data_IF_017321677941
#
_entry.id   IF_017321677941
#
_cell.length_a   1.000
_cell.length_b   1.000
_cell.length_c   1.000
_cell.angle_alpha   90.00
_cell.angle_beta   90.00
_cell.angle_gamma   90.00
#
_symmetry.space_group_name_H-M   'P 1'
#
loop_
_entity.id
_entity.type
_entity.pdbx_description
1 polymer ?
#
# COMPACT_ATOMS: atom_id res chain seq x y z
N UNK A 1 -17.23 1.09 -16.20
CA UNK A 1 -16.95 0.55 -14.83
C UNK A 1 -16.50 1.36 -13.84
N UNK A 2 -17.33 1.03 -12.91
CA UNK A 2 -17.61 1.45 -11.50
C UNK A 2 -16.22 1.47 -10.86
N UNK A 3 -15.27 2.71 -10.69
CA UNK A 3 -14.09 2.50 -10.03
C UNK A 3 -14.00 1.69 -8.63
N UNK A 4 -12.93 0.99 -8.14
CA UNK A 4 -12.48 0.72 -6.57
C UNK A 4 -12.65 1.73 -6.00
N UNK A 5 -13.55 2.02 -4.50
CA UNK A 5 -13.89 2.73 -3.65
C UNK A 5 -12.97 2.24 -2.65
N UNK A 6 -12.03 3.20 -2.43
CA UNK A 6 -10.50 3.19 -1.19
C UNK A 6 -11.48 3.55 0.26
N UNK A 7 -12.34 3.87 0.07
CA UNK A 7 -13.21 4.53 1.46
C UNK A 7 -13.58 3.41 2.39
N UNK A 8 -13.67 3.34 4.06
CA UNK A 8 -14.71 2.90 4.96
C UNK A 8 -14.08 1.16 4.40
N UNK A 9 -12.71 0.77 4.35
CA UNK A 9 -12.16 -0.06 4.15
C UNK A 9 -11.14 -0.73 4.73
N UNK A 10 -10.14 -2.21 5.05
CA UNK A 10 -9.30 -2.85 6.05
C UNK A 10 -8.55 -3.63 4.95
N UNK A 11 -7.56 -2.97 4.60
CA UNK A 11 -6.53 -3.63 3.43
C UNK A 11 -5.66 -4.40 4.27
N UNK A 12 -5.40 -5.51 3.35
CA UNK A 12 -4.14 -6.41 4.09
C UNK A 12 -3.37 -5.80 2.98
N UNK A 13 -1.72 -5.48 4.03
CA UNK A 13 -0.59 -4.64 3.40
C UNK A 13 0.08 -5.82 2.86
N UNK A 14 1.06 -4.94 1.53
CA UNK A 14 1.85 -5.51 1.00
C UNK A 14 2.90 -6.14 1.91
N UNK A 15 3.26 -7.63 2.18
CA UNK A 15 4.00 -7.97 2.96
C UNK A 15 5.39 -8.66 2.11
N UNK A 16 6.46 -8.47 1.80
CA UNK A 16 7.50 -8.62 1.39
C UNK A 16 7.65 -10.05 1.97
N UNK A 17 7.82 -11.48 1.52
CA UNK A 17 7.97 -12.70 2.05
C UNK A 17 6.98 -13.14 2.96
N UNK A 18 5.96 -12.27 3.15
CA UNK A 18 4.95 -12.72 4.00
C UNK A 18 3.26 -12.76 3.57
N UNK A 19 3.16 -11.43 2.20
CA UNK A 19 2.19 -11.57 1.56
C UNK A 19 1.46 -12.39 0.52
N UNK A 20 1.98 -13.79 0.51
CA UNK A 20 2.37 -14.62 -0.86
C UNK A 20 0.50 -14.86 -1.19
N UNK A 21 0.48 -15.75 -2.19
CA UNK A 21 -1.13 -16.29 -2.59
C UNK A 21 -1.66 -16.84 -1.46
N UNK A 22 -1.00 -17.73 -0.69
CA UNK A 22 -1.66 -18.99 0.42
C UNK A 22 -2.20 -18.27 1.62
N UNK A 23 -1.08 -17.22 2.04
CA UNK A 23 -1.38 -16.20 3.35
C UNK A 23 -2.25 -15.25 3.05
N UNK A 24 -2.77 -14.41 1.71
CA UNK A 24 -3.82 -13.66 1.66
C UNK A 24 -5.42 -14.58 1.56
N UNK A 25 -5.13 -15.83 0.91
CA UNK A 25 -6.24 -16.38 0.76
C UNK A 25 -6.42 -17.15 2.56
N UNK A 26 -5.89 -17.47 3.36
CA UNK A 26 -5.94 -17.30 4.91
C UNK A 26 -6.49 -16.02 5.21
N UNK A 27 -6.81 -15.05 5.25
CA UNK A 27 -6.66 -13.64 5.09
C UNK A 27 -8.24 -13.33 4.87
N UNK A 28 -8.41 -13.86 3.76
CA UNK A 28 -10.02 -13.95 3.08
C UNK A 28 -10.77 -14.45 3.92
N UNK A 29 -10.12 -15.87 3.90
CA UNK A 29 -11.24 -17.10 4.77
C UNK A 29 -11.45 -16.90 5.85
N UNK A 30 -10.96 -15.30 6.70
CA UNK A 30 -11.05 -14.97 7.82
C UNK A 30 -11.29 -13.23 7.37
N UNK A 31 -12.11 -13.11 6.36
CA UNK A 31 -12.97 -11.41 6.51
C UNK A 31 -12.00 -10.74 6.12
N UNK A 32 -11.24 -10.40 5.29
CA UNK A 32 -10.40 -9.65 4.60
C UNK A 32 -11.19 -9.80 3.35
N UNK A 33 -11.82 -8.40 2.77
CA UNK A 33 -11.88 -8.07 1.93
C UNK A 33 -11.34 -7.38 0.85
N UNK A 34 -9.92 -6.54 0.53
CA UNK A 34 -8.99 -6.27 -0.03
C UNK A 34 -7.88 -6.70 0.80
N UNK A 35 -7.03 -7.54 -0.51
CA UNK A 35 -5.67 -7.86 -0.40
C UNK A 35 -4.74 -7.13 -1.43
N UNK A 36 -3.33 -7.29 -0.88
CA UNK A 36 -2.64 -6.65 -1.69
C UNK A 36 -1.49 -7.43 -2.05
N UNK A 37 -0.64 -7.73 -3.03
CA UNK A 37 -0.13 -8.73 -3.27
C UNK A 37 1.61 -8.58 -2.69
N UNK A 38 2.36 -8.80 -2.76
CA UNK A 38 3.61 -8.57 -2.57
C UNK A 38 4.40 -7.86 -3.25
N UNK A 39 4.98 -6.76 -2.94
CA UNK A 39 5.99 -6.09 -4.22
C UNK A 39 6.60 -6.61 -4.96
N UNK A 40 6.13 -6.92 -6.06
CA UNK A 40 7.08 -6.98 -7.86
C UNK A 40 7.96 -5.68 -8.31
N UNK A 41 9.11 -6.27 -8.67
CA UNK A 41 9.74 -5.22 -9.48
C UNK A 41 9.52 -5.05 -10.60
N UNK A 42 8.80 -4.06 -11.13
CA UNK A 42 8.43 -3.93 -12.61
C UNK A 42 9.45 -3.70 -13.63
N UNK A 43 10.89 -3.90 -13.63
CA UNK A 43 11.67 -4.09 -14.21
C UNK A 43 12.09 -5.17 -14.62
N UNK A 44 12.05 -6.28 -14.01
CA UNK A 44 11.39 -7.76 -13.93
C UNK A 44 10.45 -8.46 -14.55
N UNK A 45 9.11 -7.71 -13.96
CA UNK A 45 7.95 -8.21 -14.67
C UNK A 45 7.90 -8.09 -16.06
N UNK A 46 8.46 -6.92 -16.80
CA UNK A 46 8.66 -6.37 -17.63
C UNK A 46 9.87 -7.82 -18.95
N UNK A 47 10.58 -7.99 -17.91
CA UNK A 47 11.34 -9.03 -18.44
C UNK A 47 11.06 -10.51 -18.62
N UNK A 48 9.42 -10.65 -18.33
CA UNK A 48 9.28 -11.76 -18.18
C UNK A 48 9.86 -12.93 -17.01
N UNK A 49 9.89 -12.04 -15.85
CA UNK A 49 10.65 -12.89 -14.93
C UNK A 49 9.61 -13.99 -13.91
N UNK A 50 9.52 -15.45 -14.10
CA UNK A 50 8.71 -16.74 -13.38
C UNK A 50 7.99 -16.06 -12.13
N UNK A 51 9.30 -15.75 -11.16
CA UNK A 51 9.04 -15.44 -9.65
C UNK A 51 7.98 -13.76 -9.63
N UNK A 52 8.81 -13.14 -10.45
CA UNK A 52 7.83 -11.64 -10.48
C UNK A 52 6.54 -11.66 -11.07
N UNK A 53 6.47 -12.63 -11.80
CA UNK A 53 4.62 -12.70 -12.56
C UNK A 53 3.97 -13.62 -11.49
N UNK A 54 4.67 -14.42 -10.61
CA UNK A 54 3.63 -15.30 -9.48
C UNK A 54 3.08 -14.65 -8.97
N UNK A 55 3.82 -12.63 -8.47
CA UNK A 55 3.08 -12.05 -7.51
C UNK A 55 2.33 -11.46 -7.83
N UNK A 56 1.94 -11.68 -8.97
CA UNK A 56 0.83 -10.93 -9.49
C UNK A 56 -0.85 -11.40 -9.66
N UNK A 57 -0.65 -12.50 -9.24
CA UNK A 57 -1.73 -13.69 -9.24
C UNK A 57 -2.79 -13.27 -8.68
N UNK A 58 -3.96 -13.12 -8.97
CA UNK A 58 -5.27 -13.28 -8.32
C UNK A 58 -5.85 -14.54 -7.36
N UNK A 59 -6.20 -15.29 -6.63
CA UNK A 59 -7.31 -16.11 -6.28
C UNK A 59 -8.95 -15.81 -6.17
N UNK A 60 -9.42 -16.99 -6.99
CA UNK A 60 -10.98 -16.12 -7.67
C UNK A 60 -11.40 -15.97 -5.83
N UNK A 61 -11.46 -15.89 -5.37
CA UNK A 61 -11.89 -15.58 -3.98
C UNK A 61 -11.43 -14.20 -3.05
N UNK A 62 -10.28 -13.84 -3.81
CA UNK A 62 -10.36 -12.64 -3.76
C UNK A 62 -11.10 -11.44 -4.33
N UNK A 63 -12.10 -10.74 -3.71
CA UNK A 63 -13.13 -10.12 -4.62
C UNK A 63 -12.31 -8.51 -5.01
N UNK A 64 -11.20 -7.79 -4.07
CA UNK A 64 -11.29 -6.94 -4.14
C UNK A 64 -9.42 -7.34 -4.32
N UNK A 65 -8.69 -7.18 -5.22
CA UNK A 65 -6.94 -7.71 -5.29
C UNK A 65 -6.41 -6.77 -5.98
N UNK A 66 -5.11 -5.81 -5.60
CA UNK A 66 -4.13 -4.96 -5.86
C UNK A 66 -2.95 -5.55 -6.42
N UNK A 67 -2.33 -4.88 -7.12
CA UNK A 67 -0.78 -5.44 -7.20
C UNK A 67 -0.01 -4.21 -7.15
N UNK A 68 1.17 -4.26 -6.08
CA UNK A 68 2.25 -3.31 -5.79
C UNK A 68 3.42 -3.44 -6.55
N UNK A 69 3.86 -2.45 -6.89
CA UNK A 69 5.19 -2.30 -7.98
C UNK A 69 5.91 -1.65 -7.25
N UNK A 70 7.18 -1.75 -7.38
CA UNK A 70 8.52 -1.01 -7.43
C UNK A 70 9.40 -0.75 -8.61
N UNK A 71 9.32 0.79 -9.16
CA UNK A 71 9.83 1.32 -9.85
C UNK A 71 10.27 2.32 -10.43
N UNK A 72 11.37 2.51 -10.63
CA UNK A 72 12.51 4.30 -10.80
C UNK A 72 12.22 5.04 -12.39
N UNK A 73 11.66 4.08 -13.42
CA UNK A 73 11.11 4.25 -14.76
C UNK A 73 10.25 3.67 -15.05
N UNK A 74 9.28 5.37 -15.39
CA UNK A 74 7.91 4.98 -15.87
C UNK A 74 7.51 4.34 -16.86
N UNK A 75 8.10 3.91 -17.82
CA UNK A 75 8.15 2.72 -19.00
C UNK A 75 7.99 1.52 -18.16
N UNK A 76 9.13 1.05 -17.86
CA UNK A 76 8.83 0.09 -16.42
C UNK A 76 7.41 0.00 -15.69
N UNK A 77 6.98 0.94 -15.34
CA UNK A 77 6.15 0.78 -14.19
C UNK A 77 4.64 0.82 -14.77
N UNK A 78 4.83 1.46 -15.87
CA UNK A 78 3.51 1.66 -16.94
C UNK A 78 3.19 0.06 -17.61
N UNK A 79 3.95 -0.76 -17.96
CA UNK A 79 4.23 -1.97 -19.08
C UNK A 79 3.90 -3.29 -17.39
N UNK A 80 4.64 -2.77 -16.39
CA UNK A 80 4.26 -3.70 -15.12
C UNK A 80 2.66 -3.45 -14.84
N UNK A 81 2.55 -2.42 -14.60
CA UNK A 81 0.66 -2.11 -14.05
C UNK A 81 -0.29 -2.47 -15.24
N UNK A 82 0.18 -2.67 -16.35
CA UNK A 82 -0.65 -3.10 -17.66
C UNK A 82 -0.99 -4.73 -17.49
N UNK A 83 0.27 -5.36 -17.13
CA UNK A 83 0.29 -6.65 -16.84
C UNK A 83 -0.22 -6.71 -15.60
N UNK A 84 -0.29 -6.45 -14.44
CA UNK A 84 -1.00 -6.77 -13.76
C UNK A 84 -2.65 -6.32 -13.85
N UNK A 85 -3.06 -5.31 -14.57
CA UNK A 85 -4.37 -5.24 -14.95
C UNK A 85 -5.10 -6.52 -15.46
N UNK A 86 -4.31 -7.00 -16.93
CA UNK A 86 -4.61 -8.31 -17.28
C UNK A 86 -4.74 -9.30 -17.22
N UNK A 87 -4.32 -9.22 -15.37
CA UNK A 87 -4.58 -10.08 -14.56
C UNK A 87 -4.89 -10.78 -13.70
N UNK A 88 -5.72 -9.59 -13.81
CA UNK A 88 -7.48 -9.19 -13.10
C UNK A 88 -6.90 -8.40 -11.50
N UNK A 89 -5.60 -7.37 -11.66
CA UNK A 89 -5.71 -6.41 -10.50
C UNK A 89 -6.63 -5.20 -10.83
N UNK A 90 -7.55 -5.15 -9.18
CA UNK A 90 -8.25 -4.01 -9.64
C UNK A 90 -7.56 -2.20 -9.41
N UNK A 91 -6.31 -2.44 -8.72
CA UNK A 91 -5.88 -1.29 -8.99
C UNK A 91 -4.49 -1.57 -8.86
N UNK A 92 -3.35 -0.67 -9.34
CA UNK A 92 -2.09 -1.07 -8.85
C UNK A 92 -1.32 0.29 -8.38
N UNK A 93 -0.30 -0.05 -7.01
CA UNK A 93 0.23 0.70 -6.19
C UNK A 93 1.41 0.61 -6.57
N UNK A 94 2.41 1.77 -6.12
CA UNK A 94 3.37 2.31 -6.44
C UNK A 94 4.18 2.32 -5.26
N UNK A 95 5.23 1.58 -4.80
CA UNK A 95 5.98 1.29 -3.25
C UNK A 95 6.68 2.48 -3.60
N UNK A 96 6.55 3.32 -2.51
CA UNK A 96 7.43 4.55 -1.71
C UNK A 96 7.65 4.44 -1.03
N UNK A 97 7.79 3.62 -0.20
CA UNK A 97 7.99 2.84 1.37
C UNK A 97 9.26 1.75 2.00
N UNK A 98 9.43 1.08 1.12
CA UNK A 98 10.15 -0.04 1.37
C UNK A 98 11.72 0.38 1.66
N UNK A 99 12.36 0.30 2.47
CA UNK A 99 13.80 0.50 2.83
C UNK A 99 14.23 -0.15 2.75
N UNK A 100 14.32 -1.26 2.04
CA UNK A 100 15.52 -2.63 1.75
C UNK A 100 16.50 -2.02 1.26
N UNK A 101 17.77 -1.94 1.05
CA UNK A 101 19.04 -1.78 0.33
C UNK A 101 18.85 -1.83 -1.02
N UNK A 102 18.87 -3.42 -1.49
CA UNK A 102 18.50 -3.64 -2.55
C UNK A 102 17.35 -2.11 -3.89
N UNK A 103 15.85 -2.26 -3.06
CA UNK A 103 15.48 -1.67 -3.48
C UNK A 103 16.03 0.00 -3.47
N UNK A 104 16.34 0.36 -2.62
CA UNK A 104 17.13 1.68 -2.43
C UNK A 104 18.18 2.21 -3.26
N UNK A 105 18.61 1.25 -3.43
CA UNK A 105 20.22 1.46 -4.82
C UNK A 105 19.65 1.48 -5.97
N UNK A 106 18.57 0.97 -6.59
CA UNK A 106 18.02 1.07 -7.73
C UNK A 106 17.24 2.54 -7.89
N UNK A 107 17.19 3.03 -7.00
CA UNK A 107 16.51 4.40 -7.06
C UNK A 107 14.85 4.22 -6.53
N UNK A 108 14.34 3.19 -6.25
CA UNK A 108 13.09 2.90 -5.81
C UNK A 108 12.34 2.88 -4.55
N UNK A 109 11.40 2.42 -3.91
CA UNK A 109 11.08 2.88 -2.61
C UNK A 109 11.34 3.85 -1.76
N UNK A 110 11.83 3.56 -0.77
CA UNK A 110 11.57 5.35 -0.23
C UNK A 110 12.62 6.38 -0.78
N UNK A 111 13.49 5.74 -1.49
CA UNK A 111 14.33 6.69 -2.00
C UNK A 111 14.08 7.64 -3.01
N UNK A 112 12.22 7.44 -3.97
CA UNK A 112 11.60 7.92 -4.23
C UNK A 112 10.98 9.30 -3.25
N UNK A 113 11.03 9.25 -2.20
CA UNK A 113 10.41 10.36 -1.15
C UNK A 113 11.68 11.85 -1.21
N UNK A 114 13.08 11.44 -1.59
CA UNK A 114 13.75 12.52 -1.52
C UNK A 114 13.67 13.46 -3.18
N UNK A 115 12.38 12.83 -4.01
CA UNK A 115 13.11 13.20 -4.97
C UNK A 115 11.07 13.97 -5.57
N UNK A 116 10.36 14.50 -4.66
CA UNK A 116 8.81 14.52 -5.37
C UNK A 116 8.47 14.60 -6.46
N UNK A 117 8.94 15.55 -7.22
CA UNK A 117 8.63 16.02 -8.02
C UNK A 117 8.94 15.68 -9.72
N UNK A 118 9.39 14.14 -9.14
CA UNK A 118 10.29 13.11 -10.10
C UNK A 118 9.07 12.14 -10.03
N UNK A 119 8.74 11.79 -8.66
CA UNK A 119 7.61 10.74 -8.20
C UNK A 119 6.47 11.30 -8.30
N UNK A 120 6.04 12.36 -8.87
CA UNK A 120 4.90 13.37 -9.40
C UNK A 120 5.04 12.76 -10.55
N UNK A 121 6.14 13.20 -11.45
CA UNK A 121 5.93 12.87 -12.90
C UNK A 121 5.89 11.42 -13.34
N UNK A 122 6.67 10.30 -12.49
CA UNK A 122 5.86 8.92 -12.55
C UNK A 122 5.08 8.42 -12.22
N UNK A 123 4.31 9.17 -11.31
CA UNK A 123 2.50 8.50 -11.00
C UNK A 123 2.25 8.95 -12.60
N UNK A 124 2.00 10.26 -12.43
CA UNK A 124 1.24 10.63 -13.72
C UNK A 124 0.94 10.08 -15.17
N UNK A 125 2.55 9.33 -14.89
CA UNK A 125 2.61 8.45 -16.33
C UNK A 125 1.99 7.32 -16.21
N UNK A 126 2.40 6.46 -15.20
CA UNK A 126 1.34 5.29 -14.44
C UNK A 126 -0.20 5.11 -14.42
N UNK A 127 -0.86 6.99 -14.07
CA UNK A 127 -2.01 7.07 -14.39
C UNK A 127 -3.11 6.80 -15.44
N UNK A 128 -1.80 7.82 -16.66
CA UNK A 128 -1.99 8.18 -17.92
C UNK A 128 -2.42 6.32 -18.56
N UNK A 129 -1.33 5.90 -18.23
CA UNK A 129 -1.09 4.35 -19.16
C UNK A 129 -1.25 3.00 -18.58
N UNK A 130 -1.57 3.21 -17.39
CA UNK A 130 -2.51 1.72 -16.70
C UNK A 130 -4.23 1.98 -16.50
N UNK A 131 -5.09 0.82 -17.27
CA UNK A 131 -6.06 0.91 -17.42
C UNK A 131 -6.91 0.45 -16.23
N UNK A 132 -6.40 0.53 -14.72
CA UNK A 132 -6.75 0.35 -13.55
C UNK A 132 -6.23 1.57 -12.59
N UNK A 133 -6.98 2.20 -11.52
CA UNK A 133 -6.76 3.03 -10.44
C UNK A 133 -5.20 2.88 -10.27
N UNK A 134 -4.46 3.60 -9.96
CA UNK A 134 -2.99 4.09 -9.36
C UNK A 134 -2.82 4.25 -8.16
N UNK A 135 -2.28 3.68 -7.31
CA UNK A 135 -2.50 4.59 -6.12
C UNK A 135 -0.57 4.27 -5.44
N UNK A 136 -0.36 4.87 -3.99
CA UNK A 136 1.09 5.10 -3.94
C UNK A 136 0.87 4.96 -2.36
N UNK A 137 1.73 3.97 -2.07
CA UNK A 137 1.86 4.09 -0.75
C UNK A 137 3.55 4.57 -0.32
N UNK A 138 3.23 5.09 1.02
CA UNK A 138 4.54 5.98 1.48
C UNK A 138 4.85 5.58 2.99
N UNK A 139 6.04 6.76 3.02
CA UNK A 139 6.48 6.67 4.56
C UNK A 139 6.51 8.27 4.81
N UNK A 140 6.56 8.76 6.36
CA UNK A 140 6.78 10.13 6.36
C UNK A 140 7.18 10.65 5.88
N UNK A 141 9.18 10.10 5.47
CA UNK A 141 10.26 10.39 4.85
C UNK A 141 11.21 9.51 4.99
N UNK A 142 12.31 9.88 4.27
CA UNK A 142 13.47 9.42 4.41
C UNK A 142 14.43 9.21 6.15
N UNK A 143 14.24 10.47 6.73
CA UNK A 143 14.59 10.94 8.18
C UNK A 143 13.73 11.67 8.71
N UNK A 144 13.56 11.54 10.14
CA UNK A 144 12.85 12.52 11.02
C UNK A 144 13.58 14.10 10.22
N UNK A 145 14.76 14.61 10.20
CA UNK A 145 15.17 15.78 9.52
C UNK A 145 14.41 15.68 8.07
N UNK A 146 13.93 14.76 7.18
CA UNK A 146 13.05 14.82 5.80
C UNK A 146 12.19 14.10 5.98
N UNK A 147 11.71 14.57 6.88
CA UNK A 147 9.85 14.01 7.11
C UNK A 147 9.20 15.51 5.76
N UNK A 148 8.92 15.05 4.98
CA UNK A 148 8.39 15.55 3.53
C UNK A 148 7.01 15.09 2.98
N UNK A 149 5.78 14.12 4.07
CA UNK A 149 5.14 13.07 3.74
C UNK A 149 3.76 14.48 2.97
N UNK A 150 3.59 15.41 3.84
CA UNK A 150 2.44 16.80 3.08
C UNK A 150 3.12 16.84 1.70
N UNK A 151 4.36 17.01 1.75
CA UNK A 151 4.59 17.59 0.37
C UNK A 151 4.60 16.50 -0.77
N UNK A 152 5.10 15.05 -0.56
CA UNK A 152 4.72 13.82 -1.03
C UNK A 152 3.36 13.49 -1.39
N UNK A 153 2.64 13.83 -0.47
CA UNK A 153 0.93 13.67 -0.06
C UNK A 153 0.43 14.62 -1.69
N UNK A 154 0.50 15.89 -1.16
CA UNK A 154 0.23 16.59 -2.45
C UNK A 154 0.72 16.15 -4.04
N UNK A 155 1.92 16.66 -4.40
CA UNK A 155 2.30 15.74 -5.23
C UNK A 155 1.82 14.86 -5.72
N UNK A 156 1.83 13.79 -5.25
CA UNK A 156 0.81 12.16 -5.72
C UNK A 156 0.18 12.26 -6.12
N UNK A 157 -1.26 13.25 -5.15
CA UNK A 157 -2.75 13.94 -5.18
C UNK A 157 -2.77 14.57 -6.76
N UNK A 158 -2.12 15.32 -7.31
CA UNK A 158 -2.00 16.29 -8.36
C UNK A 158 -1.74 15.78 -9.63
N UNK A 159 -0.66 14.44 -9.23
CA UNK A 159 -0.83 13.18 -10.33
C UNK A 159 -1.73 12.51 -10.71
N UNK A 160 -2.90 12.86 -9.94
CA UNK A 160 -4.13 12.02 -10.22
C UNK A 160 -4.09 10.19 -9.48
N UNK A 161 -3.30 10.61 -8.66
CA UNK A 161 -3.81 8.92 -7.79
C UNK A 161 -4.85 8.72 -7.49
N UNK A 162 -5.54 7.93 -7.45
CA UNK A 162 -6.78 7.34 -7.07
C UNK A 162 -6.78 7.13 -5.50
N UNK A 163 -5.67 7.09 -4.64
CA UNK A 163 -5.62 6.72 -2.98
C UNK A 163 -4.31 6.92 -2.62
N UNK A 164 -3.80 7.62 -1.23
CA UNK A 164 -2.43 7.04 -0.95
C UNK A 164 -2.50 6.33 0.55
N UNK A 165 -1.77 5.56 0.82
CA UNK A 165 -1.56 4.77 2.25
C UNK A 165 -0.24 5.31 2.58
N UNK A 166 -0.10 5.83 3.77
CA UNK A 166 0.82 6.40 4.50
C UNK A 166 1.08 5.57 6.20
N UNK A 167 2.20 5.06 6.10
CA UNK A 167 2.85 4.18 7.16
C UNK A 167 3.45 5.49 8.25
N UNK A 168 3.09 5.48 9.01
CA UNK A 168 3.64 6.57 10.22
C UNK A 168 4.64 6.48 10.83
N UNK A 169 5.93 5.75 9.42
CA UNK A 169 7.27 5.95 10.24
C UNK A 169 8.02 6.43 8.73
N UNK A 170 9.15 7.26 9.25
CA UNK A 170 10.40 7.01 8.52
C UNK A 170 10.63 6.44 7.59
N UNK A 171 11.99 6.26 7.07
CA UNK A 171 12.59 5.17 6.11
C UNK A 171 13.87 4.46 7.17
N UNK A 172 14.63 5.51 8.18
CA UNK A 172 15.40 5.15 9.15
C UNK A 172 15.13 4.46 10.54
N UNK A 173 13.74 5.25 10.92
CA UNK A 173 12.56 4.46 12.15
C UNK A 173 12.59 3.04 11.36
N UNK A 174 12.39 2.61 10.39
CA UNK A 174 11.64 1.20 10.61
C UNK A 174 10.64 0.94 11.06
N UNK A 175 11.09 -0.11 12.78
CA UNK A 175 10.14 -0.51 13.04
C UNK A 175 10.57 0.04 14.89
N UNK A 176 11.80 0.71 14.84
CA UNK A 176 12.12 0.93 16.23
C UNK A 176 11.59 2.39 16.83
N UNK A 177 10.33 2.61 16.38
CA UNK A 177 9.17 4.08 17.44
C UNK A 177 8.11 3.58 16.71
N UNK A 178 7.48 4.03 17.71
CA UNK A 178 5.76 4.18 17.40
C UNK A 178 5.53 4.42 15.68
N UNK A 179 4.50 4.03 15.43
CA UNK A 179 3.64 4.86 14.32
C UNK A 179 2.83 6.33 14.51
N UNK A 180 3.62 7.19 13.86
CA UNK A 180 2.89 8.97 14.18
C UNK A 180 1.58 8.54 13.84
N UNK A 181 0.82 8.57 14.18
CA UNK A 181 -0.67 8.96 13.99
C UNK A 181 -1.47 10.26 13.66
N UNK A 182 -0.04 10.96 14.21
CA UNK A 182 -0.61 12.68 14.37
C UNK A 182 -0.48 13.18 13.23
N UNK A 183 1.05 12.39 12.40
CA UNK A 183 1.15 13.05 11.17
C UNK A 183 0.67 12.48 10.67
N UNK A 184 -0.08 11.11 10.18
CA UNK A 184 -1.20 10.17 9.49
C UNK A 184 -2.29 11.31 9.00
N UNK A 185 -2.96 12.26 10.54
CA UNK A 185 -3.91 12.56 10.75
C UNK A 185 -3.98 13.81 10.03
N UNK A 186 -3.04 14.49 10.31
CA UNK A 186 -2.82 15.82 9.56
C UNK A 186 -2.93 15.69 7.73
N UNK A 187 -2.22 14.66 7.31
CA UNK A 187 -1.75 14.05 5.82
C UNK A 187 -3.20 13.73 5.51
N UNK A 188 -3.95 13.21 6.31
CA UNK A 188 -5.40 13.12 5.58
C UNK A 188 -6.33 14.00 5.61
N UNK A 189 -5.97 15.42 6.69
CA UNK A 189 -6.98 16.27 6.93
C UNK A 189 -7.08 17.18 5.73
N UNK A 190 -5.57 17.29 5.26
CA UNK A 190 -5.05 18.05 3.90
C UNK A 190 -5.21 17.45 2.99
N UNK A 191 -6.11 16.05 2.43
CA UNK A 191 -6.01 15.87 0.79
C UNK A 191 -7.34 15.51 0.47
N UNK A 192 -7.92 15.71 -0.73
CA UNK A 192 -9.03 15.79 -1.23
C UNK A 192 -9.18 13.90 -1.10
N UNK A 193 -7.95 13.29 -1.59
CA UNK A 193 -8.23 11.67 -2.42
C UNK A 193 -8.45 10.66 -1.06
N UNK A 194 -8.77 9.46 -0.94
CA UNK A 194 -8.12 8.97 -0.12
C UNK A 194 -7.28 8.66 0.68
N UNK A 195 -6.75 8.59 2.06
CA UNK A 195 -5.63 7.94 2.78
C UNK A 195 -6.40 6.96 3.53
N UNK A 196 -5.50 6.01 3.43
CA UNK A 196 -5.25 4.81 4.15
C UNK A 196 -3.95 4.87 4.95
N UNK A 197 -4.46 4.58 6.15
CA UNK A 197 -3.71 5.03 7.70
C UNK A 197 -2.98 3.26 7.61
N UNK A 198 -1.60 2.95 8.23
CA UNK A 198 -0.75 2.61 8.57
C UNK A 198 0.34 2.55 9.65
N UNK A 199 0.37 1.40 10.28
CA UNK A 199 1.45 1.07 11.11
C UNK A 199 0.89 0.93 12.83
N UNK A 200 1.20 -0.15 13.44
CA UNK A 200 0.70 -0.32 14.86
C UNK A 200 -0.61 -0.84 14.92
N UNK A 201 -1.33 -1.19 14.12
CA UNK A 201 -2.76 -1.92 14.34
C UNK A 201 -2.64 -3.64 14.37
N UNK A 202 -2.87 -3.78 15.53
CA UNK A 202 -2.87 -5.40 16.27
C UNK A 202 -4.04 -5.96 16.76
N UNK A 203 -4.71 -4.97 17.09
CA UNK A 203 -6.08 -5.23 18.25
C UNK A 203 -7.34 -4.66 16.98
N UNK A 204 -8.61 -5.40 17.51
CA UNK A 204 -9.24 -4.74 16.66
C UNK A 204 -9.78 -3.16 17.53
N UNK A 205 -10.32 -2.71 18.42
CA UNK A 205 -9.75 -1.89 19.47
C UNK A 205 -9.08 -0.77 18.64
N UNK A 206 -7.22 -0.75 18.62
CA UNK A 206 -6.55 -0.12 17.98
C UNK A 206 -7.12 0.73 16.81
N UNK A 207 -7.47 -0.67 15.79
CA UNK A 207 -7.86 -0.05 14.83
C UNK A 207 -9.26 0.97 14.84
N UNK A 208 -10.04 0.42 15.53
CA UNK A 208 -11.10 1.67 15.35
C UNK A 208 -10.73 2.88 16.56
N UNK A 209 -9.94 2.57 16.89
CA UNK A 209 -9.10 4.18 17.86
C UNK A 209 -8.87 4.77 16.83
N UNK A 210 -8.18 4.41 16.65
CA UNK A 210 -7.22 4.82 15.15
C UNK A 210 -7.78 5.47 14.36
N UNK A 211 -8.52 4.71 13.65
CA UNK A 211 -9.41 4.83 12.23
C UNK A 211 -10.13 6.28 12.86
N UNK A 212 -11.32 6.35 14.06
CA UNK A 212 -11.76 7.68 14.64
C UNK A 212 -10.97 9.01 15.01
N UNK A 213 -9.96 8.97 15.51
CA UNK A 213 -8.85 9.62 15.87
C UNK A 213 -8.36 10.18 14.80
N UNK A 214 -7.84 10.06 13.92
CA UNK A 214 -7.51 10.44 12.76
C UNK A 214 -8.07 10.62 11.25
N UNK A 215 -9.21 10.32 11.06
CA UNK A 215 -10.07 10.67 10.24
C UNK A 215 -9.46 10.33 8.59
N UNK A 216 -8.60 9.01 8.82
CA UNK A 216 -8.33 8.49 7.53
C UNK A 216 -9.67 7.67 6.94
N UNK A 217 -9.71 7.95 5.97
CA UNK A 217 -10.50 7.07 4.65
C UNK A 217 -10.68 5.29 4.97
N UNK A 218 -9.69 4.96 5.13
CA UNK A 218 -9.50 3.55 5.73
C UNK A 218 -7.80 3.14 6.40
N UNK A 219 -8.45 1.70 6.60
CA UNK A 219 -7.21 1.12 7.19
C UNK A 219 -6.17 0.34 6.37
N UNK A 220 -4.81 0.28 6.65
CA UNK A 220 -4.16 -0.90 6.28
C UNK A 220 -3.55 -1.58 7.15
N UNK A 221 -3.66 -2.90 7.26
CA UNK A 221 -3.19 -3.86 8.13
C UNK A 221 -1.76 -4.95 7.82
N UNK A 222 -0.64 -4.62 8.45
CA UNK A 222 0.55 -5.16 8.01
C UNK A 222 0.28 -6.24 9.38
N UNK A 223 1.74 -6.35 10.13
CA UNK A 223 2.10 -7.41 11.03
C UNK A 223 1.04 -7.71 11.59
N UNK A 224 0.20 -7.20 11.95
CA UNK A 224 -1.33 -7.17 12.70
C UNK A 224 -2.09 -8.59 12.05
N UNK A 225 -1.90 -8.93 11.25
CA UNK A 225 -2.35 -9.64 9.70
C UNK A 225 -1.43 -11.09 9.95
N UNK A 226 -0.48 -10.69 9.86
CA UNK A 226 0.98 -11.66 10.38
C UNK A 226 0.63 -12.43 11.45
N UNK A 227 0.19 -11.68 12.85
CA UNK A 227 0.42 -12.44 14.24
C UNK A 227 -1.35 -13.24 14.30
N UNK A 228 -2.29 -12.40 13.45
CA UNK A 228 -3.33 -12.74 14.27
C UNK A 228 -4.52 -12.84 12.42
N UNK A 229 -4.23 -13.35 11.18
CA UNK A 229 -5.23 -13.79 10.11
C UNK A 229 -6.13 -12.66 10.11
N UNK A 230 -6.83 -13.61 11.46
CA UNK A 230 -8.43 -13.00 11.25
C UNK A 230 -8.66 -11.90 12.32
N UNK A 231 -7.64 -10.95 12.20
CA UNK A 231 -8.02 -9.42 12.63
C UNK A 231 -9.11 -8.81 12.13
N UNK A 232 -9.41 -9.37 10.74
CA UNK A 232 -10.30 -8.17 9.78
C UNK A 232 -11.36 -8.68 10.55
N UNK A 233 -11.51 -9.90 10.33
CA UNK A 233 -12.91 -10.38 11.20
C UNK A 233 -13.27 -9.59 12.93
N UNK A 234 -12.01 -9.95 13.41
CA UNK A 234 -12.10 -8.93 14.50
C UNK A 234 -12.68 -7.44 14.65
N UNK A 235 -11.98 -6.83 13.50
CA UNK A 235 -12.18 -5.76 13.35
C UNK A 235 -14.12 -5.32 12.54
N UNK A 236 -14.33 -6.57 12.24
CA UNK A 236 -15.67 -6.17 10.74
C UNK A 236 -16.49 -6.41 12.74
N UNK A 237 -16.92 -7.13 13.03
CA UNK A 237 -17.51 -7.75 14.82
C UNK A 237 -17.38 -7.10 15.69
N UNK A 238 -16.40 -5.95 15.88
CA UNK A 238 -15.59 -5.67 17.37
C UNK A 238 -15.21 -6.18 18.46
N UNK A 239 -15.23 -7.31 18.32
CA UNK A 239 -15.05 -8.68 19.57
C UNK A 239 -14.24 -9.51 18.74
N UNK A 240 -13.19 -9.62 19.91
CA UNK A 240 -11.84 -10.53 19.95
C UNK A 240 -12.69 -12.06 19.39
N UNK A 241 -11.52 -12.52 18.75
CA UNK A 241 -11.98 -13.98 18.16
C UNK A 241 -11.03 -14.97 18.15
N UNK A 242 -11.23 -16.52 19.31
CA UNK A 242 -10.50 -17.34 19.11
C UNK A 242 -10.58 -18.19 18.39
N UNK A 243 -9.76 -18.84 17.66
CA UNK A 243 -9.73 -19.59 17.06
C UNK A 243 -9.97 -21.21 18.10
N UNK A 244 -10.51 -21.79 17.42
CA UNK A 244 -10.84 -23.06 18.40
C UNK A 244 -10.13 -24.11 17.38
#
# INVERSE_FOLDING_TARGET
MTGMDFRGRVFLAPLTKGGNLPFRRLCVAHGCRVTMGEMAYAYQVVRGSRSELALLRKHADEACFGVQIAASRPADAVRAGVAAAERGAGWVDLNCGCPIHDVVRRGMGATLLQKPQRLGRLVAEMVQGIPVPVTVKIRLGWSEREDNASEVARVVEEAGAAALSVHGRTREQRYSRAADWVAIARIAAERSIPVIGNGDVLTWFEAHDRWQASGVASLMIGRGALIKPWIFREIEERKAWEPT
#
